data_IF_998267409256
#
_entry.id   IF_998267409256
#
_cell.length_a   1.000
_cell.length_b   1.000
_cell.length_c   1.000
_cell.angle_alpha   90.00
_cell.angle_beta   90.00
_cell.angle_gamma   90.00
#
_symmetry.space_group_name_H-M   'P 1'
#
loop_
_entity.id
_entity.type
_entity.pdbx_description
1 polymer ?
#
# COMPACT_ATOMS: atom_id res chain seq x y z
N UNK A 1 -70.46 19.37 3.09
CA UNK A 1 -70.33 20.29 4.41
C UNK A 1 -69.56 19.15 4.94
N UNK A 2 -68.45 18.14 4.76
CA UNK A 2 -67.02 17.89 5.81
C UNK A 2 -65.81 17.53 5.39
N UNK A 3 -65.35 18.62 4.68
CA UNK A 3 -64.02 19.01 5.14
C UNK A 3 -63.50 19.80 5.92
N UNK A 4 -64.32 20.72 6.80
CA UNK A 4 -63.98 21.83 7.89
C UNK A 4 -63.23 21.01 9.02
N UNK A 5 -64.10 20.44 9.91
CA UNK A 5 -64.21 19.47 10.97
C UNK A 5 -62.25 18.72 10.87
N UNK A 6 -61.94 18.23 9.59
CA UNK A 6 -61.08 17.32 9.58
C UNK A 6 -59.43 18.42 9.10
N UNK A 7 -59.46 19.42 8.69
CA UNK A 7 -58.55 20.22 8.55
C UNK A 7 -58.50 21.47 9.69
N UNK A 8 -59.17 21.61 10.65
CA UNK A 8 -59.35 22.51 11.95
C UNK A 8 -58.45 21.58 12.89
N UNK A 9 -59.04 20.27 12.67
CA UNK A 9 -58.36 19.13 13.77
C UNK A 9 -57.15 19.32 13.70
N UNK A 10 -56.75 18.52 12.65
CA UNK A 10 -55.36 18.27 12.23
C UNK A 10 -54.74 19.93 12.39
N UNK A 11 -55.21 20.42 11.88
CA UNK A 11 -54.43 21.83 12.17
C UNK A 11 -54.31 22.36 13.55
N UNK A 12 -54.64 22.10 14.80
CA UNK A 12 -54.38 22.33 16.30
C UNK A 12 -53.62 21.19 16.52
N UNK A 13 -53.56 19.73 15.88
CA UNK A 13 -52.61 19.18 16.50
C UNK A 13 -51.13 19.36 16.19
N UNK A 14 -50.96 19.43 15.03
CA UNK A 14 -49.44 19.86 14.28
C UNK A 14 -49.24 21.25 15.23
N UNK A 15 -49.82 21.98 15.45
CA UNK A 15 -49.24 23.30 16.44
C UNK A 15 -49.54 22.92 17.46
N UNK A 16 -49.78 22.03 18.60
CA UNK A 16 -49.52 21.16 20.22
C UNK A 16 -48.11 20.59 19.89
N UNK A 17 -47.87 20.14 18.27
CA UNK A 17 -46.75 19.01 18.56
C UNK A 17 -45.64 20.04 17.75
N UNK A 18 -45.57 20.88 17.36
CA UNK A 18 -44.45 22.03 16.64
C UNK A 18 -43.63 22.24 17.75
N UNK A 19 -42.37 21.78 17.66
CA UNK A 19 -41.32 22.48 18.21
C UNK A 19 -41.24 24.20 18.45
N UNK A 20 -41.04 24.95 19.26
CA UNK A 20 -40.51 26.75 19.23
C UNK A 20 -40.17 27.16 18.28
N UNK A 21 -38.74 26.84 17.43
CA UNK A 21 -37.99 26.95 16.67
C UNK A 21 -38.76 27.18 15.24
N UNK A 22 -39.30 25.87 15.15
CA UNK A 22 -39.86 25.13 13.97
C UNK A 22 -41.26 26.75 13.89
N UNK A 23 -41.82 27.17 14.61
CA UNK A 23 -42.73 28.30 14.85
C UNK A 23 -42.45 29.29 15.01
N UNK A 24 -41.52 29.81 14.91
CA UNK A 24 -40.99 31.03 14.76
C UNK A 24 -40.49 31.45 13.33
N UNK A 25 -39.71 30.07 12.17
CA UNK A 25 -39.83 30.27 11.10
C UNK A 25 -41.67 29.99 10.52
N UNK A 26 -42.60 29.81 10.95
CA UNK A 26 -43.85 29.95 10.54
C UNK A 26 -44.71 31.13 11.04
N UNK A 27 -44.35 31.74 11.59
CA UNK A 27 -45.25 32.57 11.97
C UNK A 27 -45.21 33.78 11.29
N UNK A 28 -45.04 34.10 9.92
CA UNK A 28 -46.02 34.86 8.52
C UNK A 28 -46.84 34.09 8.03
N UNK A 29 -46.56 32.64 8.11
CA UNK A 29 -47.90 31.69 7.38
C UNK A 29 -48.39 32.12 8.35
N UNK A 30 -48.62 31.53 9.52
CA UNK A 30 -49.85 31.69 10.26
C UNK A 30 -50.69 32.99 10.08
N UNK A 31 -50.07 34.32 9.47
CA UNK A 31 -50.36 35.45 9.77
C UNK A 31 -51.31 35.95 8.13
N UNK A 32 -51.06 34.66 7.30
CA UNK A 32 -52.01 34.83 6.24
C UNK A 32 -52.48 33.39 5.93
N UNK A 33 -53.11 32.72 6.91
CA UNK A 33 -53.59 31.43 7.04
C UNK A 33 -55.15 31.74 6.14
N UNK A 34 -55.13 30.94 4.45
CA UNK A 34 -56.77 30.97 3.93
C UNK A 34 -57.18 30.07 5.18
N UNK A 35 -58.64 30.89 5.03
CA UNK A 35 -59.67 29.69 6.12
C UNK A 35 -60.30 28.79 5.75
N UNK A 36 -60.06 28.60 4.74
CA UNK A 36 -60.92 27.00 3.48
C UNK A 36 -60.00 25.96 4.06
N UNK A 37 -58.55 25.62 4.04
CA UNK A 37 -57.73 25.19 4.08
C UNK A 37 -56.27 25.30 5.15
N UNK A 38 -56.56 25.11 6.13
CA UNK A 38 -55.64 25.92 7.39
C UNK A 38 -54.63 25.08 6.95
N UNK A 39 -54.50 24.15 7.10
CA UNK A 39 -53.72 22.74 7.92
C UNK A 39 -53.02 22.59 6.44
N UNK A 40 -53.72 21.89 5.09
CA UNK A 40 -52.91 21.89 3.83
C UNK A 40 -51.77 23.35 3.62
N UNK A 41 -52.10 24.42 3.61
CA UNK A 41 -51.40 25.56 3.70
C UNK A 41 -49.87 25.69 4.35
N UNK A 42 -50.62 25.37 5.59
CA UNK A 42 -49.69 25.37 6.98
C UNK A 42 -48.32 23.93 6.70
N UNK A 43 -48.58 23.15 6.65
CA UNK A 43 -47.89 21.88 5.65
C UNK A 43 -47.55 22.24 5.23
N UNK A 44 -47.69 22.78 3.56
CA UNK A 44 -47.15 23.44 2.01
C UNK A 44 -46.14 24.42 2.77
N UNK A 45 -46.07 25.03 3.51
CA UNK A 45 -45.08 26.20 4.09
C UNK A 45 -44.21 25.25 4.77
N UNK A 46 -44.74 24.50 6.15
CA UNK A 46 -43.13 23.91 6.68
C UNK A 46 -42.82 23.18 5.55
N UNK A 47 -42.83 22.50 4.68
CA UNK A 47 -42.46 21.34 4.01
C UNK A 47 -41.65 22.39 3.10
N UNK A 48 -41.43 23.36 2.81
CA UNK A 48 -40.77 24.41 2.08
C UNK A 48 -39.54 24.94 2.36
N UNK A 49 -40.33 25.78 3.96
CA UNK A 49 -39.26 26.52 4.17
C UNK A 49 -37.82 25.03 5.33
N UNK A 50 -38.93 24.46 5.35
CA UNK A 50 -37.89 22.85 6.49
C UNK A 50 -37.37 21.95 5.55
N UNK A 51 -37.86 21.97 4.24
CA UNK A 51 -37.66 20.66 2.94
C UNK A 51 -36.19 21.47 2.69
N UNK A 52 -34.89 20.71 2.86
CA UNK A 52 -33.90 20.61 2.26
C UNK A 52 -33.95 21.04 0.82
N UNK A 53 -33.20 22.13 -0.05
CA UNK A 53 -33.43 22.09 -1.43
C UNK A 53 -32.48 20.90 -2.22
N UNK A 54 -33.35 20.48 -2.89
CA UNK A 54 -32.10 19.35 -3.80
C UNK A 54 -30.62 19.98 -3.81
N UNK A 55 -30.28 21.05 -4.19
CA UNK A 55 -29.40 21.53 -4.36
C UNK A 55 -28.28 21.51 -3.00
N UNK A 56 -28.46 22.23 -2.27
CA UNK A 56 -28.26 22.02 -0.64
C UNK A 56 -27.74 20.59 -0.50
N UNK A 57 -28.48 19.91 -0.28
CA UNK A 57 -28.21 18.42 -0.38
C UNK A 57 -26.85 17.51 -0.91
N UNK A 58 -26.97 18.13 -2.58
CA UNK A 58 -26.18 17.23 -3.38
C UNK A 58 -24.85 18.45 -2.95
N UNK A 59 -24.65 19.87 -2.55
CA UNK A 59 -23.57 20.07 -2.21
C UNK A 59 -23.06 19.45 -0.74
N UNK A 60 -23.99 19.20 0.06
CA UNK A 60 -23.65 18.23 1.44
C UNK A 60 -22.78 17.32 1.34
N UNK A 61 -23.41 16.20 -0.16
CA UNK A 61 -22.76 14.86 -0.81
C UNK A 61 -21.69 15.03 -1.05
N UNK A 62 -21.62 16.28 -1.94
CA UNK A 62 -19.88 16.69 -2.30
C UNK A 62 -19.07 17.17 -1.18
N UNK A 63 -19.35 17.47 -0.05
CA UNK A 63 -18.76 18.26 0.43
C UNK A 63 -18.46 16.91 1.77
N UNK A 64 -19.21 15.75 1.85
CA UNK A 64 -19.51 14.62 2.86
C UNK A 64 -18.57 13.53 2.06
N UNK A 65 -17.86 13.35 0.82
CA UNK A 65 -17.41 12.46 0.25
C UNK A 65 -15.98 12.52 0.30
N UNK A 66 -15.89 13.85 0.23
CA UNK A 66 -14.08 14.51 0.20
C UNK A 66 -13.58 13.83 1.64
N UNK A 67 -14.56 13.02 2.52
CA UNK A 67 -13.74 12.44 3.38
C UNK A 67 -13.40 11.05 3.14
N UNK A 68 -12.28 10.69 2.80
CA UNK A 68 -11.87 9.16 1.96
C UNK A 68 -12.09 8.37 3.14
N UNK A 69 -12.70 8.09 3.88
CA UNK A 69 -12.94 7.20 4.84
C UNK A 69 -13.67 6.15 4.80
N UNK A 70 -14.49 6.66 3.31
CA UNK A 70 -15.73 5.38 3.24
C UNK A 70 -15.89 4.68 2.09
N UNK A 71 -15.99 3.42 2.18
CA UNK A 71 -16.01 2.52 1.14
C UNK A 71 -16.65 2.84 -0.03
N UNK A 72 -16.63 2.39 -1.12
CA UNK A 72 -17.46 2.96 -2.41
C UNK A 72 -19.15 2.67 -2.13
N UNK A 73 -19.14 1.10 -1.37
CA UNK A 73 -20.57 0.42 -0.81
C UNK A 73 -21.22 1.68 -0.19
N UNK A 74 -20.28 1.83 0.64
CA UNK A 74 -20.86 2.72 1.82
C UNK A 74 -21.31 4.34 1.55
N UNK A 75 -20.60 4.98 0.65
CA UNK A 75 -20.60 6.00 -0.01
C UNK A 75 -22.03 6.23 -0.84
N UNK A 76 -22.12 4.84 -1.74
CA UNK A 76 -23.16 4.94 -2.46
C UNK A 76 -24.77 5.05 -1.05
N UNK A 77 -24.39 3.34 -0.38
CA UNK A 77 -25.61 3.69 0.86
C UNK A 77 -25.94 5.13 1.15
N UNK A 78 -25.21 5.83 1.82
CA UNK A 78 -24.72 7.56 2.32
C UNK A 78 -25.71 8.11 1.44
N UNK A 79 -25.48 8.06 -0.01
CA UNK A 79 -25.95 8.86 -1.44
C UNK A 79 -27.51 8.90 -1.33
N UNK A 80 -27.61 7.39 -1.39
CA UNK A 80 -29.42 7.08 -0.99
C UNK A 80 -30.32 7.37 -0.22
N UNK A 81 -29.41 7.57 0.85
CA UNK A 81 -30.26 7.50 1.80
C UNK A 81 -30.27 8.99 2.15
N UNK A 82 -29.88 10.16 1.37
CA UNK A 82 -29.49 11.30 1.22
C UNK A 82 -30.87 11.60 0.26
N UNK A 83 -30.78 10.99 -1.12
CA UNK A 83 -31.17 11.38 -2.67
C UNK A 83 -32.34 10.68 -2.54
N UNK A 84 -32.81 9.48 -1.65
CA UNK A 84 -34.18 8.62 -1.73
C UNK A 84 -35.55 9.32 -1.55
N UNK A 85 -35.26 10.37 -0.86
CA UNK A 85 -36.39 11.26 -0.35
C UNK A 85 -36.96 12.39 -1.60
N UNK A 86 -36.13 12.04 -2.74
CA UNK A 86 -36.37 12.79 -3.71
C UNK A 86 -36.97 12.53 -5.41
N UNK A 87 -36.75 11.09 -4.94
CA UNK A 87 -36.74 10.18 -6.05
C UNK A 87 -36.37 10.33 -7.14
N UNK A 88 -34.68 10.87 -6.68
CA UNK A 88 -33.64 10.96 -7.78
C UNK A 88 -33.74 9.59 -8.78
N UNK A 89 -33.48 9.90 -10.19
CA UNK A 89 -32.66 8.44 -10.97
C UNK A 89 -31.60 7.97 -11.01
N UNK A 90 -31.81 6.59 -10.46
CA UNK A 90 -30.59 5.64 -10.47
C UNK A 90 -29.26 6.17 -11.39
N UNK A 91 -29.85 6.56 -12.65
CA UNK A 91 -28.69 7.04 -13.79
C UNK A 91 -27.90 8.07 -13.20
N UNK A 92 -28.65 9.37 -12.77
CA UNK A 92 -28.19 10.45 -11.86
C UNK A 92 -27.49 9.76 -10.63
N UNK A 93 -27.98 8.82 -9.81
CA UNK A 93 -27.54 8.17 -8.60
C UNK A 93 -26.05 7.91 -9.27
N UNK A 94 -26.09 7.23 -10.41
CA UNK A 94 -24.56 6.11 -10.96
C UNK A 94 -23.37 7.93 -11.22
N UNK A 95 -24.07 8.10 -12.02
CA UNK A 95 -22.98 9.38 -12.66
C UNK A 95 -22.59 10.30 -10.92
N UNK A 96 -23.24 10.64 -10.27
CA UNK A 96 -22.85 10.80 -9.22
C UNK A 96 -21.96 10.59 -8.52
N UNK A 97 -22.08 9.39 -8.30
CA UNK A 97 -21.33 8.46 -7.77
C UNK A 97 -20.24 8.31 -8.09
N UNK A 98 -20.24 7.95 -9.33
CA UNK A 98 -18.85 7.84 -10.26
C UNK A 98 -17.71 9.06 -9.89
N UNK A 99 -18.31 9.99 -9.73
CA UNK A 99 -17.52 11.61 -10.42
C UNK A 99 -16.53 11.07 -8.64
N UNK A 100 -17.63 10.88 -7.53
CA UNK A 100 -17.11 10.50 -6.17
C UNK A 100 -16.22 10.08 -5.68
N UNK A 101 -15.79 8.69 -6.59
CA UNK A 101 -15.10 8.12 -6.34
C UNK A 101 -13.57 8.32 -6.37
N UNK A 102 -12.67 8.22 -5.81
CA UNK A 102 -10.85 8.44 -5.85
C UNK A 102 -10.66 7.67 -7.13
N UNK A 103 -9.83 8.76 -8.13
CA UNK A 103 -9.63 8.61 -9.05
C UNK A 103 -8.86 7.31 -9.43
N UNK A 104 -8.48 6.64 -8.54
CA UNK A 104 -7.93 5.03 -8.60
C UNK A 104 -8.59 4.06 -8.58
N UNK A 105 -9.87 4.16 -8.44
CA UNK A 105 -10.87 3.51 -8.41
C UNK A 105 -12.18 3.30 -9.42
N UNK A 106 -12.00 4.91 -9.89
CA UNK A 106 -13.11 5.26 -11.12
C UNK A 106 -12.30 5.44 -12.25
N UNK A 107 -11.08 4.82 -12.24
CA UNK A 107 -10.41 4.23 -13.57
C UNK A 107 -10.93 2.87 -13.98
N UNK A 108 -10.73 2.32 -13.27
CA UNK A 108 -11.04 0.74 -13.64
C UNK A 108 -12.60 0.04 -13.73
N UNK A 109 -13.40 0.96 -12.87
CA UNK A 109 -15.11 0.72 -12.99
C UNK A 109 -15.56 0.54 -14.13
N UNK A 110 -15.07 1.43 -14.64
CA UNK A 110 -16.19 1.88 -16.52
C UNK A 110 -16.59 1.12 -17.09
N UNK A 111 -15.35 -0.09 -17.16
CA UNK A 111 -16.25 -0.98 -18.21
C UNK A 111 -17.48 -1.97 -17.63
N UNK A 112 -17.29 -1.87 -16.41
CA UNK A 112 -18.56 -2.70 -15.66
C UNK A 112 -19.93 -2.02 -15.78
N UNK A 113 -19.59 -0.79 -16.05
CA UNK A 113 -21.12 0.33 -15.42
C UNK A 113 -22.30 0.02 -16.66
N UNK A 114 -21.72 -0.68 -17.16
CA UNK A 114 -23.04 -0.72 -18.48
C UNK A 114 -24.02 -1.64 -18.44
N UNK A 115 -23.90 -2.79 -17.79
CA UNK A 115 -24.02 -4.29 -17.34
C UNK A 115 -25.02 -4.27 -16.13
N UNK A 116 -23.96 -3.76 -15.54
CA UNK A 116 -23.68 -4.21 -13.91
C UNK A 116 -24.99 -3.28 -13.02
N UNK A 117 -25.79 -3.71 -12.11
CA UNK A 117 -26.65 -3.16 -11.16
C UNK A 117 -25.95 -2.31 -10.34
N UNK A 118 -26.32 -1.17 -9.43
CA UNK A 118 -25.10 -0.45 -9.15
C UNK A 118 -24.92 -0.46 -7.80
N UNK A 119 -25.74 -1.14 -6.84
CA UNK A 119 -25.10 -2.15 -6.03
C UNK A 119 -23.98 -3.16 -6.08
N UNK A 120 -24.13 -4.38 -6.86
CA UNK A 120 -22.91 -4.92 -7.40
C UNK A 120 -21.94 -4.46 -7.82
N UNK A 121 -21.80 -3.22 -8.29
CA UNK A 121 -20.87 -2.41 -9.07
C UNK A 121 -20.42 -1.92 -7.75
N UNK A 122 -20.48 -1.51 -6.66
CA UNK A 122 -20.18 -0.54 -5.43
C UNK A 122 -19.52 -1.73 -4.74
N UNK A 123 -20.03 -3.17 -4.92
CA UNK A 123 -19.06 -4.63 -4.09
C UNK A 123 -17.78 -4.34 -4.89
N UNK A 124 -17.96 -4.54 -6.20
CA UNK A 124 -16.62 -4.76 -7.12
C UNK A 124 -15.75 -3.32 -6.70
N UNK A 125 -16.60 -2.46 -6.71
CA UNK A 125 -15.63 -0.87 -5.95
C UNK A 125 -14.92 -0.95 -4.66
N UNK A 126 -15.58 -2.10 -4.06
CA UNK A 126 -14.81 -1.89 -2.54
C UNK A 126 -13.38 -3.13 -2.84
N UNK A 127 -13.44 -3.92 -3.75
CA UNK A 127 -12.65 -4.99 -3.50
C UNK A 127 -11.25 -4.10 -4.24
N UNK A 128 -11.18 -2.89 -5.57
CA UNK A 128 -10.47 -2.14 -6.14
C UNK A 128 -10.15 -1.32 -4.83
N UNK A 129 -11.07 -0.33 -3.90
CA UNK A 129 -10.50 0.52 -3.01
C UNK A 129 -9.42 -0.08 -2.10
N UNK A 130 -10.08 -1.36 -1.49
CA UNK A 130 -9.11 -2.17 -0.53
C UNK A 130 -7.55 -2.13 -1.40
N UNK A 131 -7.41 -2.58 -2.20
CA UNK A 131 -6.30 -2.83 -3.10
C UNK A 131 -5.24 -1.51 -3.23
N UNK A 132 -5.82 -0.30 -2.79
CA UNK A 132 -5.33 1.03 -2.80
C UNK A 132 -4.97 1.75 -2.08
N UNK A 133 -6.28 1.56 -0.84
CA UNK A 133 -6.30 2.22 0.63
C UNK A 133 -4.65 1.62 1.14
N UNK A 134 -4.82 0.60 0.84
CA UNK A 134 -3.22 -0.56 1.59
C UNK A 134 -2.10 0.27 0.62
N UNK A 135 -2.07 0.93 0.17
CA UNK A 135 -1.07 1.50 -0.93
C UNK A 135 -0.16 2.58 -0.48
N UNK A 136 -0.47 3.54 0.46
CA UNK A 136 -0.29 4.85 1.14
C UNK A 136 0.53 4.09 2.34
N UNK A 137 0.97 3.01 2.71
CA UNK A 137 1.16 2.17 3.70
C UNK A 137 2.28 0.93 3.82
N UNK A 138 2.51 0.60 2.32
CA UNK A 138 2.94 -0.95 2.10
C UNK A 138 4.33 -0.36 1.60
N UNK A 139 5.78 -0.29 2.05
CA UNK A 139 6.59 -0.86 1.99
C UNK A 139 7.05 -2.51 2.49
N UNK A 140 6.27 -3.44 1.62
CA UNK A 140 6.16 -4.80 2.75
C UNK A 140 5.33 -5.28 1.36
N UNK A 141 6.12 -6.22 0.72
CA UNK A 141 5.72 -6.84 -0.27
C UNK A 141 4.46 -8.10 0.32
N UNK A 142 3.01 -8.66 -0.31
CA UNK A 142 2.81 -10.09 0.04
C UNK A 142 3.11 -10.92 -0.26
N UNK A 143 4.05 -11.86 0.62
CA UNK A 143 3.78 -13.36 0.63
C UNK A 143 2.10 -13.60 0.39
N UNK A 144 1.70 -14.36 -0.76
CA UNK A 144 0.62 -14.81 -1.13
C UNK A 144 0.97 -16.40 -1.63
N UNK A 145 0.92 -17.29 -0.56
CA UNK A 145 1.07 -18.83 -0.86
C UNK A 145 -0.60 -19.23 -1.32
N UNK A 146 -0.81 -18.76 -2.53
CA UNK A 146 -1.82 -20.00 -3.29
C UNK A 146 -1.14 -20.38 -4.25
N UNK A 147 -0.80 -21.54 -4.56
CA UNK A 147 -0.17 -22.71 -5.82
C UNK A 147 -0.92 -22.25 -6.82
N UNK A 148 -1.01 -21.10 -7.62
CA UNK A 148 -0.96 -21.33 -8.88
C UNK A 148 0.06 -21.27 -9.59
N UNK A 149 0.26 -22.57 -11.03
CA UNK A 149 1.59 -23.14 -11.57
C UNK A 149 1.63 -21.66 -12.56
N UNK A 150 2.64 -21.12 -11.96
CA UNK A 150 3.39 -20.18 -12.47
C UNK A 150 4.05 -20.59 -13.71
N UNK A 151 3.47 -19.96 -15.28
CA UNK A 151 3.99 -20.01 -16.22
C UNK A 151 4.97 -19.11 -16.62
N UNK A 152 6.18 -19.07 -16.67
CA UNK A 152 7.23 -17.73 -16.79
C UNK A 152 6.48 -17.42 -18.26
N UNK A 153 6.19 -15.94 -18.04
CA UNK A 153 5.80 -15.09 -20.07
C UNK A 153 6.74 -15.41 -20.56
N UNK A 154 6.86 -15.09 -21.94
CA UNK A 154 7.96 -14.85 -22.92
C UNK A 154 9.37 -14.54 -22.72
N UNK A 155 8.81 -13.20 -21.89
CA UNK A 155 9.97 -12.10 -21.60
C UNK A 155 10.47 -12.36 -20.33
N UNK A 156 9.86 -13.19 -19.82
CA UNK A 156 10.58 -13.65 -18.35
C UNK A 156 11.57 -15.13 -18.85
N UNK A 157 10.99 -15.77 -19.62
CA UNK A 157 12.31 -16.67 -20.12
C UNK A 157 13.55 -15.88 -20.77
N UNK A 158 13.04 -15.00 -21.67
CA UNK A 158 13.99 -14.14 -22.34
C UNK A 158 15.22 -13.94 -21.24
N UNK A 159 14.67 -12.93 -20.36
CA UNK A 159 15.34 -12.52 -19.47
C UNK A 159 16.33 -13.40 -18.67
N UNK A 160 15.59 -14.82 -18.41
CA UNK A 160 16.35 -15.96 -17.83
C UNK A 160 17.89 -16.41 -18.66
N UNK A 161 17.56 -16.70 -19.88
CA UNK A 161 18.72 -16.76 -20.89
C UNK A 161 19.29 -16.22 -21.12
N UNK A 162 18.77 -14.55 -21.16
CA UNK A 162 19.78 -13.76 -21.57
C UNK A 162 21.07 -13.71 -20.06
N UNK A 163 20.23 -13.82 -18.66
CA UNK A 163 21.12 -13.91 -17.61
C UNK A 163 22.32 -15.40 -17.72
N UNK A 164 21.84 -16.24 -18.19
CA UNK A 164 22.91 -17.61 -18.34
C UNK A 164 23.58 -16.97 -19.37
N UNK A 165 23.29 -16.13 -20.44
CA UNK A 165 24.51 -16.04 -21.76
C UNK A 165 25.54 -15.04 -20.83
N UNK A 166 24.99 -13.85 -20.43
CA UNK A 166 26.18 -13.00 -19.30
C UNK A 166 26.64 -14.17 -18.59
N UNK A 167 26.25 -15.08 -18.00
CA UNK A 167 26.57 -15.08 -16.50
C UNK A 167 27.88 -16.47 -17.73
N UNK A 168 27.77 -17.06 -18.93
CA UNK A 168 28.89 -17.59 -19.69
C UNK A 168 29.86 -16.70 -20.37
N UNK A 169 29.57 -15.65 -21.00
CA UNK A 169 30.77 -14.55 -21.04
C UNK A 169 31.50 -14.05 -19.77
N UNK A 170 30.98 -14.34 -18.59
CA UNK A 170 31.59 -13.66 -17.47
C UNK A 170 32.67 -15.17 -16.87
N UNK A 171 32.46 -16.32 -17.66
CA UNK A 171 33.00 -17.14 -17.03
C UNK A 171 33.88 -17.70 -18.12
N UNK A 172 34.11 -16.98 -18.98
CA UNK A 172 35.06 -17.51 -20.36
C UNK A 172 35.97 -16.09 -20.32
N UNK A 173 35.29 -15.07 -20.18
CA UNK A 173 36.17 -13.97 -19.60
C UNK A 173 37.08 -13.98 -18.47
N UNK A 174 36.71 -14.61 -17.61
CA UNK A 174 37.77 -14.92 -16.56
C UNK A 174 39.12 -15.02 -16.96
N UNK A 175 40.19 -14.50 -16.51
CA UNK A 175 41.44 -14.44 -17.36
C UNK A 175 41.88 -15.63 -15.99
N UNK A 176 42.27 -16.95 -17.11
CA UNK A 176 43.08 -18.37 -16.55
C UNK A 176 44.10 -17.62 -15.59
N UNK A 177 43.98 -17.74 -14.42
CA UNK A 177 45.65 -18.00 -13.48
C UNK A 177 45.45 -18.97 -14.04
N UNK A 178 47.01 -19.08 -14.35
CA UNK A 178 48.20 -20.19 -15.04
C UNK A 178 48.40 -20.78 -13.28
N UNK A 179 48.20 -21.52 -12.70
CA UNK A 179 48.19 -22.29 -11.04
C UNK A 179 49.82 -22.46 -11.15
N UNK A 180 50.12 -21.39 -10.54
CA UNK A 180 51.75 -21.19 -10.14
C UNK A 180 51.66 -22.18 -8.76
N UNK A 181 52.37 -23.35 -8.26
CA UNK A 181 52.09 -24.31 -7.39
C UNK A 181 52.68 -23.19 -5.99
N UNK A 182 52.15 -23.00 -4.91
CA UNK A 182 53.05 -22.12 -3.51
C UNK A 182 53.85 -22.86 -3.49
N UNK A 183 55.40 -22.08 -3.86
CA UNK A 183 56.37 -23.10 -2.72
C UNK A 183 56.08 -22.50 -1.34
N UNK A 184 56.53 -23.39 -0.40
CA UNK A 184 56.21 -22.99 0.95
C UNK A 184 57.72 -22.77 1.55
N UNK A 185 56.84 -20.93 1.56
CA UNK A 185 57.60 -20.04 2.47
C UNK A 185 57.30 -20.22 3.82
N UNK A 186 58.02 -21.39 4.68
CA UNK A 186 58.02 -21.07 6.04
C UNK A 186 58.03 -19.67 6.74
N UNK A 187 57.15 -19.42 7.77
CA UNK A 187 57.55 -18.52 9.19
C UNK A 187 57.48 -19.11 10.14
N UNK A 188 58.63 -19.32 11.36
CA UNK A 188 58.72 -20.10 12.15
C UNK A 188 57.37 -19.49 13.64
N UNK A 189 57.30 -20.78 14.30
CA UNK A 189 57.43 -20.33 15.55
C UNK A 189 58.60 -20.57 16.53
N UNK A 190 58.74 -19.58 17.28
CA UNK A 190 59.58 -19.73 18.77
C UNK A 190 59.94 -21.24 19.22
N UNK A 191 60.63 -21.94 19.47
CA UNK A 191 61.63 -22.38 20.36
C UNK A 191 62.95 -21.92 20.42
N UNK A 192 63.44 -21.86 21.59
CA UNK A 192 64.18 -21.22 22.46
C UNK A 192 64.98 -22.91 22.87
N UNK A 193 66.24 -23.53 22.59
CA UNK A 193 67.08 -24.54 23.19
C UNK A 193 68.21 -23.98 22.94
N UNK A 194 69.03 -23.46 24.15
CA UNK A 194 70.77 -23.90 24.75
C UNK A 194 71.67 -24.43 23.66
N UNK A 195 72.59 -23.64 23.78
CA UNK A 195 74.38 -23.89 23.54
C UNK A 195 74.30 -25.11 22.78
N UNK A 196 74.64 -25.37 21.52
CA UNK A 196 75.89 -25.77 21.12
C UNK A 196 77.14 -24.98 20.51
N UNK A 197 78.08 -25.13 21.11
CA UNK A 197 79.82 -24.05 21.44
C UNK A 197 80.30 -24.06 20.29
N UNK A 198 80.32 -22.66 19.43
CA UNK A 198 81.39 -22.32 18.54
C UNK A 198 81.14 -22.90 17.54
N UNK A 199 80.45 -24.05 16.90
CA UNK A 199 80.21 -24.66 15.56
C UNK A 199 79.57 -24.16 14.74
N UNK A 200 80.78 -23.91 13.39
CA UNK A 200 80.18 -23.22 12.22
C UNK A 200 79.06 -23.85 11.66
N UNK A 201 78.19 -22.82 10.81
CA UNK A 201 77.12 -23.78 10.32
C UNK A 201 77.31 -24.72 9.30
N UNK A 202 78.93 -24.77 8.70
CA UNK A 202 78.81 -25.91 7.95
C UNK A 202 78.85 -27.26 8.73
N UNK A 203 79.65 -27.39 9.80
CA UNK A 203 79.93 -28.16 10.22
C UNK A 203 78.62 -28.78 11.29
N UNK A 204 77.92 -27.85 11.81
CA UNK A 204 76.00 -27.97 12.01
C UNK A 204 75.52 -28.53 10.92
N UNK A 205 75.46 -28.81 9.60
CA UNK A 205 74.87 -29.17 8.60
C UNK A 205 75.47 -30.38 7.81
N UNK A 206 76.68 -30.86 8.14
CA UNK A 206 77.12 -31.90 7.64
C UNK A 206 78.27 -32.63 8.19
N UNK A 207 78.50 -31.98 9.67
CA UNK A 207 79.00 -33.00 10.55
C UNK A 207 80.40 -32.68 10.01
N UNK A 208 81.32 -34.17 10.56
CA UNK A 208 82.76 -34.66 9.72
C UNK A 208 82.88 -34.39 8.69
N UNK A 209 81.37 -34.49 7.66
CA UNK A 209 81.80 -34.39 5.93
C UNK A 209 82.12 -33.01 5.70
N UNK A 210 81.77 -32.15 6.49
CA UNK A 210 82.02 -30.36 6.13
C UNK A 210 83.78 -30.28 5.39
N UNK A 211 83.13 -30.03 3.97
CA UNK A 211 84.69 -29.30 3.56
C UNK A 211 84.82 -27.93 3.61
N UNK A 212 84.38 -27.27 4.05
CA UNK A 212 84.55 -25.74 4.13
C UNK A 212 83.95 -25.78 6.15
N UNK A 213 85.49 -25.28 6.62
CA UNK A 213 85.17 -25.02 7.85
C UNK A 213 85.50 -22.93 7.88
N UNK A 214 84.92 -22.98 8.76
CA UNK A 214 85.20 -20.89 8.88
C UNK A 214 85.40 -20.55 10.35
N UNK A 215 86.52 -20.19 10.41
CA UNK A 215 86.87 -19.80 11.56
C UNK A 215 86.31 -18.78 12.55
N UNK A 216 86.29 -18.74 14.04
CA UNK A 216 86.43 -19.30 14.68
C UNK A 216 85.29 -20.61 14.79
N UNK A 217 85.98 -22.08 14.72
CA UNK A 217 85.09 -23.22 14.70
C UNK A 217 85.54 -24.18 15.69
N UNK A 218 84.34 -24.76 16.90
CA UNK A 218 84.88 -25.32 17.92
C UNK A 218 84.90 -26.76 17.42
N UNK A 219 84.73 -27.28 16.20
CA UNK A 219 84.63 -28.94 15.94
C UNK A 219 85.31 -29.51 15.94
N UNK A 220 85.76 -30.76 16.00
CA UNK A 220 86.74 -32.02 16.26
C UNK A 220 87.15 -31.78 14.87
N UNK A 221 86.35 -31.42 14.06
CA UNK A 221 87.31 -31.78 12.60
C UNK A 221 87.56 -30.30 12.34
N UNK A 222 87.23 -29.28 12.39
CA UNK A 222 87.48 -27.82 12.39
C UNK A 222 89.59 -28.25 11.62
N UNK A 223 89.69 -28.10 10.37
CA UNK A 223 91.06 -27.84 9.79
C UNK A 223 91.45 -26.38 10.16
N UNK A 224 92.31 -26.38 11.26
CA UNK A 224 93.33 -25.44 11.28
C UNK A 224 93.85 -24.92 9.97
N UNK A 225 93.63 -23.93 9.24
CA UNK A 225 94.58 -23.70 8.08
C UNK A 225 95.55 -22.29 9.01
N UNK A 226 96.43 -22.81 9.09
CA UNK A 226 97.96 -22.00 8.85
C UNK A 226 98.35 -21.56 7.31
#
# INVERSE_FOLDING_TARGET
>A
MLRITSQRARFANVMQKLPSDMMDEISDVLSDLRELEPYDHLKEAILKRTGRSEEDMIQEILRNVTRGDKTPSQLLRYMRNQLGKHNVSEKVLRGLWLEHLPKSVAQIIPPMTRTTPLNDLAESADLVFAQFDHSVNAVHAPDMAKHERYEPSKTERALADLQRQIREIQISLRPRTRKSTPSRRRRTPSRERQSDQGVCWFHRTFGDGARNCKPPCTHPSARRNE
#
